data_IF_704411940290
#
_entry.id   IF_704411940290
#
_cell.length_a   1.000
_cell.length_b   1.000
_cell.length_c   1.000
_cell.angle_alpha   90.00
_cell.angle_beta   90.00
_cell.angle_gamma   90.00
#
_symmetry.space_group_name_H-M   'P 1'
#
loop_
_entity.id
_entity.type
_entity.pdbx_description
1 polymer ?
#
# COMPACT_ATOMS: atom_id res chain seq x y z
N UNK A 1 29.39 40.45 -50.60
CA UNK A 1 28.36 39.44 -50.41
C UNK A 1 28.65 38.92 -48.62
N UNK A 2 27.78 39.43 -48.14
CA UNK A 2 28.16 38.39 -46.58
C UNK A 2 26.95 37.76 -46.29
N UNK A 3 27.32 36.41 -46.11
CA UNK A 3 26.51 35.00 -45.66
C UNK A 3 26.31 35.27 -44.40
N UNK A 4 25.10 35.84 -43.87
CA UNK A 4 24.90 35.23 -42.74
C UNK A 4 24.41 34.12 -42.68
N UNK A 5 24.97 33.25 -41.97
CA UNK A 5 24.27 31.82 -41.46
C UNK A 5 23.78 31.65 -40.37
N UNK A 6 22.25 32.38 -40.44
CA UNK A 6 21.71 32.12 -39.03
C UNK A 6 21.78 30.50 -38.50
N UNK A 7 22.48 30.03 -37.53
CA UNK A 7 22.56 28.74 -36.29
C UNK A 7 21.13 29.06 -35.83
N UNK A 8 19.77 28.85 -36.42
CA UNK A 8 18.81 28.38 -35.42
C UNK A 8 18.93 26.99 -34.49
N UNK A 9 19.60 27.44 -33.14
CA UNK A 9 19.84 26.89 -32.35
C UNK A 9 18.73 26.02 -31.90
N UNK A 10 18.17 25.31 -32.27
CA UNK A 10 16.97 24.16 -31.65
C UNK A 10 17.08 23.92 -30.63
N UNK A 11 16.67 24.52 -29.50
CA UNK A 11 16.67 24.31 -28.03
C UNK A 11 15.33 22.88 -28.14
N UNK A 12 15.81 21.56 -27.49
CA UNK A 12 14.98 20.36 -27.59
C UNK A 12 14.68 20.58 -25.97
N UNK A 13 13.78 21.14 -25.64
CA UNK A 13 13.47 21.38 -23.97
C UNK A 13 12.56 19.46 -23.91
N UNK A 14 13.82 18.65 -23.44
CA UNK A 14 13.09 17.43 -23.52
C UNK A 14 12.24 17.52 -21.92
N UNK A 15 11.12 18.02 -22.03
CA UNK A 15 10.43 17.74 -20.41
C UNK A 15 10.37 16.31 -20.17
N UNK A 16 11.27 15.82 -19.45
CA UNK A 16 10.95 15.00 -18.40
C UNK A 16 9.85 14.52 -17.58
N UNK A 17 8.35 14.49 -18.27
CA UNK A 17 7.48 14.25 -17.20
C UNK A 17 7.98 13.01 -16.20
N UNK A 18 7.91 13.60 -15.47
CA UNK A 18 8.35 12.55 -13.98
C UNK A 18 6.82 11.95 -13.27
N UNK A 19 6.06 10.90 -14.42
CA UNK A 19 5.26 10.56 -13.45
C UNK A 19 5.10 10.23 -12.55
N UNK A 20 4.29 11.25 -11.18
CA UNK A 20 4.35 10.99 -9.59
C UNK A 20 3.33 9.85 -10.14
N UNK A 21 3.68 8.64 -10.65
CA UNK A 21 2.93 7.01 -10.24
C UNK A 21 2.66 7.16 -9.16
N UNK A 22 0.46 7.30 -9.24
CA UNK A 22 0.37 6.46 -7.98
C UNK A 22 1.10 5.10 -7.54
N UNK A 23 1.65 5.13 -6.66
CA UNK A 23 2.09 3.71 -6.13
C UNK A 23 1.03 2.33 -5.69
N UNK A 24 0.74 1.94 -7.14
CA UNK A 24 -0.09 0.80 -7.09
C UNK A 24 0.47 -0.56 -6.16
N UNK A 25 -0.28 -0.98 -5.33
CA UNK A 25 0.32 -2.48 -5.12
C UNK A 25 0.49 -3.71 -6.29
N UNK A 26 1.79 -3.93 -6.25
CA UNK A 26 2.20 -4.61 -7.51
C UNK A 26 1.42 -6.09 -7.17
N UNK A 27 1.00 -6.68 -8.19
CA UNK A 27 0.46 -8.23 -8.02
C UNK A 27 1.24 -9.04 -7.60
N UNK A 28 2.43 -9.04 -7.66
CA UNK A 28 3.65 -10.04 -6.74
C UNK A 28 4.75 -8.96 -6.47
N UNK A 29 5.20 -10.35 -5.69
CA UNK A 29 6.09 -9.55 -4.33
C UNK A 29 7.64 -9.48 -5.48
N UNK A 30 8.13 -8.54 -5.04
CA UNK A 30 9.63 -7.90 -5.45
C UNK A 30 10.43 -9.14 -4.73
N UNK A 31 10.92 -9.84 -5.39
CA UNK A 31 12.14 -10.48 -4.92
C UNK A 31 13.40 -9.94 -4.53
N UNK A 32 13.73 -8.93 -4.52
CA UNK A 32 14.72 -8.10 -3.91
C UNK A 32 14.71 -7.29 -2.43
N UNK A 33 12.96 -7.76 -2.45
CA UNK A 33 12.67 -7.14 -0.75
C UNK A 33 12.27 -8.37 -0.04
N UNK A 34 12.29 -7.93 1.37
CA UNK A 34 11.54 -9.04 2.35
C UNK A 34 10.32 -9.25 2.52
N UNK A 35 9.32 -9.99 2.36
CA UNK A 35 7.98 -9.99 2.74
C UNK A 35 8.24 -9.98 4.24
N UNK A 36 7.23 -9.62 4.64
CA UNK A 36 7.07 -9.40 6.26
C UNK A 36 5.29 -10.02 6.21
N UNK A 37 5.28 -11.06 7.54
CA UNK A 37 4.06 -10.98 8.11
C UNK A 37 3.50 -10.09 8.92
N UNK A 38 2.17 -9.95 8.56
CA UNK A 38 2.23 -8.83 9.57
C UNK A 38 0.69 -9.09 9.90
N UNK A 39 0.03 -8.08 11.05
CA UNK A 39 -1.53 -8.11 11.59
C UNK A 39 -2.14 -6.82 10.89
N UNK A 40 -3.33 -7.08 9.85
CA UNK A 40 -3.57 -6.09 9.33
C UNK A 40 -5.58 -5.85 10.00
N UNK A 41 -5.84 -4.97 9.64
CA UNK A 41 -7.28 -4.35 10.74
C UNK A 41 -7.68 -2.82 9.82
N UNK A 42 -9.18 -2.36 10.50
CA UNK A 42 -9.62 -1.38 10.66
C UNK A 42 -8.57 -0.68 11.67
N UNK A 43 -7.80 0.35 11.32
CA UNK A 43 -7.39 0.99 12.35
C UNK A 43 -7.53 1.55 13.26
N UNK A 44 -8.70 2.62 12.73
CA UNK A 44 -9.80 2.77 14.03
C UNK A 44 -10.75 1.84 14.77
N UNK A 45 -11.08 0.95 14.40
CA UNK A 45 -11.77 -0.05 14.75
C UNK A 45 -11.33 -0.92 15.77
N UNK A 46 -10.04 -1.47 15.53
CA UNK A 46 -9.30 -2.84 15.91
C UNK A 46 -7.99 -2.73 16.32
N UNK A 47 -7.13 -1.05 15.92
CA UNK A 47 -5.62 -1.28 16.00
C UNK A 47 -5.15 -0.29 17.08
N UNK A 48 -6.80 0.73 17.83
CA UNK A 48 -6.60 1.69 18.55
C UNK A 48 -6.22 2.79 18.10
N UNK A 49 -5.56 2.91 16.68
CA UNK A 49 -5.35 4.28 15.83
C UNK A 49 -6.59 5.59 15.78
N UNK A 50 -6.22 6.94 16.18
CA UNK A 50 -6.91 7.83 16.16
C UNK A 50 -7.58 8.26 14.78
N UNK A 51 -9.01 8.36 14.23
CA UNK A 51 -9.86 9.01 13.49
C UNK A 51 -11.50 8.06 13.71
N UNK A 52 -12.21 8.76 12.45
CA UNK A 52 -13.36 8.45 12.82
C UNK A 52 -14.11 7.73 11.45
N UNK A 53 -13.28 7.46 10.51
CA UNK A 53 -13.24 6.74 9.62
C UNK A 53 -12.92 5.22 9.42
N UNK A 54 -12.94 4.19 8.64
CA UNK A 54 -12.44 3.15 8.33
C UNK A 54 -11.46 2.86 7.77
N UNK A 55 -9.90 2.88 8.07
CA UNK A 55 -8.94 3.28 7.03
C UNK A 55 -8.08 1.73 7.47
N UNK A 56 -7.38 1.01 6.55
CA UNK A 56 -6.62 -0.19 6.66
C UNK A 56 -5.66 0.28 7.47
N UNK A 57 -5.09 -0.57 8.46
CA UNK A 57 -3.71 -0.10 9.17
C UNK A 57 -3.20 -2.06 8.92
N UNK A 58 -1.87 -1.72 9.14
CA UNK A 58 -1.30 -3.01 9.72
C UNK A 58 -0.20 -2.97 11.07
N UNK A 59 0.20 -3.63 12.13
CA UNK A 59 0.64 -3.76 12.94
C UNK A 59 2.25 -4.70 12.85
N UNK A 60 3.20 -3.42 13.14
CA UNK A 60 4.27 -3.85 12.92
C UNK A 60 5.15 -3.83 14.07
N UNK A 61 5.55 -4.94 14.68
CA UNK A 61 6.47 -4.78 15.98
C UNK A 61 5.78 -4.50 16.61
N UNK A 62 4.20 -4.76 17.29
CA UNK A 62 3.60 -3.74 18.26
C UNK A 62 3.11 -2.53 18.00
N UNK A 63 3.71 -2.17 16.59
CA UNK A 63 3.14 -0.33 16.63
C UNK A 63 2.23 -0.55 15.39
N UNK A 64 1.03 0.10 15.41
CA UNK A 64 0.46 0.50 14.19
C UNK A 64 0.38 1.71 13.13
N UNK A 65 0.12 1.46 12.26
CA UNK A 65 0.70 2.07 10.85
C UNK A 65 -0.45 2.40 10.27
N UNK A 66 -1.40 3.22 9.48
CA UNK A 66 -2.12 3.49 8.68
C UNK A 66 -1.50 3.25 6.90
N UNK A 67 -2.48 2.47 5.86
CA UNK A 67 -1.69 1.72 4.90
C UNK A 67 -2.19 2.61 4.34
N UNK A 68 -0.63 2.96 2.94
CA UNK A 68 -0.47 4.03 1.66
C UNK A 68 -0.15 2.91 0.26
N UNK A 69 -0.93 2.82 -0.49
CA UNK A 69 -1.18 2.15 -1.42
C UNK A 69 -2.38 1.02 -1.75
N UNK A 70 -3.15 0.68 -0.88
CA UNK A 70 -3.89 -0.06 -0.89
C UNK A 70 -5.34 0.44 0.13
N UNK A 71 -6.55 -0.19 -0.14
CA UNK A 71 -7.54 0.65 0.55
C UNK A 71 -8.11 -0.99 1.86
N UNK A 72 -8.80 -0.33 2.39
CA UNK A 72 -9.75 -1.35 3.07
C UNK A 72 -10.65 -2.13 2.23
N UNK A 73 -11.61 -1.46 1.86
CA UNK A 73 -12.12 -2.36 -0.25
C UNK A 73 -11.62 -2.91 -0.85
N UNK A 74 -10.39 -2.87 -1.01
CA UNK A 74 -9.59 -3.73 -2.04
C UNK A 74 -9.25 -5.18 -1.32
N UNK A 75 -9.91 -5.34 -0.05
CA UNK A 75 -9.58 -6.75 0.11
C UNK A 75 -10.85 -7.15 0.65
N UNK A 76 -11.82 -6.99 0.24
CA UNK A 76 -13.19 -7.74 0.45
C UNK A 76 -14.21 -6.64 1.42
N UNK A 77 -15.40 -7.26 1.59
CA UNK A 77 -15.98 -6.46 2.24
C UNK A 77 -15.75 -6.50 3.67
N UNK A 78 -15.13 -5.04 4.12
CA UNK A 78 -15.05 -5.16 5.57
C UNK A 78 -15.92 -5.30 7.17
N UNK A 79 -17.20 -5.06 6.15
CA UNK A 79 -17.92 -5.47 7.87
C UNK A 79 -18.51 -7.25 7.47
N UNK A 80 -17.93 -8.09 6.71
CA UNK A 80 -17.93 -9.60 6.97
C UNK A 80 -17.76 -9.81 8.33
N UNK A 81 -18.03 -11.37 8.53
CA UNK A 81 -17.35 -11.45 9.36
C UNK A 81 -15.27 -11.56 9.64
N UNK A 82 -15.45 -11.90 8.81
CA UNK A 82 -13.42 -12.29 8.89
C UNK A 82 -13.30 -10.83 7.73
N UNK A 83 -14.14 -9.40 7.69
CA UNK A 83 -13.48 -8.52 7.32
C UNK A 83 -12.76 -7.53 8.51
N UNK A 84 -11.98 -6.85 7.95
CA UNK A 84 -11.35 -5.88 8.73
C UNK A 84 -12.04 -5.12 10.09
N UNK A 85 -12.85 -4.81 10.05
CA UNK A 85 -13.64 -4.12 11.09
C UNK A 85 -14.17 -5.13 11.83
N UNK A 86 -14.45 -6.51 11.78
CA UNK A 86 -14.60 -7.38 12.86
C UNK A 86 -13.39 -8.70 13.14
N UNK A 87 -12.58 -8.79 12.43
CA UNK A 87 -11.29 -9.31 12.78
C UNK A 87 -9.99 -8.63 12.73
N UNK A 88 -9.26 -8.94 13.19
CA UNK A 88 -7.83 -8.87 12.93
C UNK A 88 -6.95 -10.53 12.12
N UNK A 89 -6.76 -9.79 10.94
CA UNK A 89 -6.12 -10.67 9.58
C UNK A 89 -4.54 -10.78 9.59
N UNK A 90 -4.44 -11.40 8.82
CA UNK A 90 -3.10 -11.92 8.64
C UNK A 90 -2.67 -11.37 7.09
N UNK A 91 -1.50 -10.78 6.45
CA UNK A 91 -1.13 -10.15 5.64
C UNK A 91 0.20 -10.63 5.14
N UNK A 92 0.56 -10.60 3.98
CA UNK A 92 1.83 -10.68 4.08
C UNK A 92 2.26 -9.56 2.77
N UNK A 93 3.26 -8.35 3.53
CA UNK A 93 3.54 -7.35 2.94
C UNK A 93 5.02 -6.90 2.05
N UNK A 94 5.20 -5.93 1.60
CA UNK A 94 6.27 -5.17 1.74
C UNK A 94 6.05 -4.05 1.27
N UNK A 95 6.83 -3.45 1.92
CA UNK A 95 6.90 -1.30 2.19
C UNK A 95 7.73 -1.12 3.43
N UNK A 96 7.80 0.32 3.14
CA UNK A 96 8.30 1.16 3.77
C UNK A 96 7.41 2.49 5.09
N UNK A 97 8.28 2.13 6.03
CA UNK A 97 7.71 3.22 7.03
C UNK A 97 7.62 4.65 6.69
N UNK A 98 6.96 5.39 6.28
CA UNK A 98 7.56 6.79 5.87
C UNK A 98 6.67 7.47 6.76
N UNK A 99 6.79 9.07 7.10
CA UNK A 99 6.16 9.48 8.05
C UNK A 99 5.01 9.17 8.80
N UNK A 100 5.62 8.12 9.76
CA UNK A 100 4.73 7.47 10.06
C UNK A 100 3.41 6.49 9.78
N UNK A 101 3.51 6.20 8.58
CA UNK A 101 2.98 5.45 7.50
C UNK A 101 3.06 4.26 6.77
N UNK A 102 2.51 3.16 7.00
CA UNK A 102 3.25 1.97 6.30
C UNK A 102 2.52 2.26 4.59
N UNK A 103 3.96 2.31 3.54
CA UNK A 103 3.51 2.35 2.62
C UNK A 103 3.99 0.84 1.55
N UNK A 104 2.73 0.57 1.29
CA UNK A 104 2.87 -0.73 1.06
C UNK A 104 3.27 -0.62 -0.68
N UNK A 105 4.10 -1.29 -0.84
CA UNK A 105 4.57 -2.11 -2.40
C UNK A 105 3.18 -3.58 -2.64
N UNK A 106 3.40 -4.76 -1.75
CA UNK A 106 2.91 -5.67 -2.07
C UNK A 106 2.12 -5.76 -0.54
N UNK A 107 0.64 -6.33 -0.55
CA UNK A 107 0.04 -6.95 -0.04
C UNK A 107 -1.17 -7.98 -0.30
N UNK A 108 -0.84 -8.91 0.14
CA UNK A 108 -2.21 -10.09 0.18
C UNK A 108 -2.15 -10.63 1.31
N UNK A 109 -3.72 -10.57 1.57
CA UNK A 109 -4.56 -11.33 2.30
C UNK A 109 -4.42 -12.56 2.77
N UNK A 110 -3.74 -12.93 3.44
CA UNK A 110 -3.83 -14.57 4.08
C UNK A 110 -5.30 -14.94 4.29
N UNK A 111 -5.78 -16.45 3.30
CA UNK A 111 -6.78 -17.03 4.20
C UNK A 111 -6.80 -17.95 5.83
N UNK A 112 -7.78 -16.89 5.93
CA UNK A 112 -7.79 -17.93 7.80
C UNK A 112 -8.28 -19.39 7.36
N UNK A 113 -7.32 -20.48 8.07
CA UNK A 113 -7.42 -21.79 8.21
C UNK A 113 -8.87 -21.76 8.92
N UNK A 114 -9.63 -22.31 7.88
CA UNK A 114 -11.48 -22.44 7.87
C UNK A 114 -11.18 -23.18 9.40
N UNK A 115 -11.98 -22.41 10.12
CA UNK A 115 -12.11 -22.95 11.66
C UNK A 115 -13.60 -23.66 11.97
N UNK A 116 -14.19 -24.97 10.11
CA UNK A 116 -15.53 -24.94 10.19
C UNK A 116 -15.21 -26.08 10.44
N UNK A 117 -14.21 -27.22 11.23
CA UNK A 117 -14.56 -28.25 12.05
C UNK A 117 -14.06 -28.59 13.58
N UNK A 118 -14.52 -27.80 14.26
CA UNK A 118 -14.62 -28.16 15.62
C UNK A 118 -16.27 -28.78 15.54
N UNK A 119 -16.15 -30.18 15.45
CA UNK A 119 -17.09 -31.32 16.28
C UNK A 119 -17.17 -31.01 17.10
#
# INVERSE_FOLDING_TARGET
MKIFISLFFCSILVVTAMGQGKETIQPKPDPAKKIQLVEAACGECRLGLPGKTCDLAVRIEGKSYFVDGTTIDSHGDAHAKDGFCEAIRKAEVQGEIINNRFKATYFKLISQPDKSHKE
#
